data_IF_978175929862
#
_entry.id   IF_978175929862
#
_cell.length_a   1.000
_cell.length_b   1.000
_cell.length_c   1.000
_cell.angle_alpha   90.00
_cell.angle_beta   90.00
_cell.angle_gamma   90.00
#
_symmetry.space_group_name_H-M   'P 1'
#
loop_
_entity.id
_entity.type
_entity.pdbx_description
1 polymer ?
#
# COMPACT_ATOMS: atom_id res chain seq x y z
N UNK A 1 17.06 3.99 -14.60
CA UNK A 1 16.29 4.49 -13.42
C UNK A 1 14.63 4.25 -13.33
N UNK A 2 14.25 3.81 -12.80
CA UNK A 2 12.43 2.95 -12.77
C UNK A 2 12.20 4.30 -12.01
N UNK A 3 11.00 4.85 -12.67
CA UNK A 3 10.41 5.79 -12.11
C UNK A 3 8.86 5.19 -11.62
N UNK A 4 9.29 4.47 -9.93
CA UNK A 4 7.80 3.87 -9.46
C UNK A 4 6.69 4.88 -9.62
N UNK A 5 5.63 4.73 -10.39
CA UNK A 5 4.41 5.08 -11.07
C UNK A 5 3.36 4.56 -10.41
N UNK A 6 2.59 4.92 -8.71
CA UNK A 6 1.50 4.77 -8.48
C UNK A 6 0.15 5.87 -9.13
N UNK A 7 -0.96 4.84 -10.15
CA UNK A 7 -2.04 6.16 -10.48
C UNK A 7 -2.71 6.76 -9.21
N UNK A 8 -3.09 8.04 -9.45
CA UNK A 8 -4.14 8.18 -8.51
C UNK A 8 -5.31 7.68 -8.35
N UNK A 9 -5.92 7.20 -6.93
CA UNK A 9 -6.92 6.15 -7.17
C UNK A 9 -8.12 6.55 -7.71
N UNK A 10 -8.17 8.27 -7.95
CA UNK A 10 -9.80 9.02 -8.84
C UNK A 10 -9.58 8.12 -10.22
N UNK A 11 -8.67 8.24 -10.92
CA UNK A 11 -8.83 7.59 -12.29
C UNK A 11 -9.27 6.40 -12.26
N UNK A 12 -9.37 5.52 -11.69
CA UNK A 12 -9.44 4.36 -11.75
C UNK A 12 -11.29 4.13 -11.32
N UNK A 13 -11.73 5.05 -10.93
CA UNK A 13 -13.36 4.99 -10.35
C UNK A 13 -13.82 4.71 -12.10
N UNK A 14 -13.40 5.23 -12.52
CA UNK A 14 -14.28 5.69 -14.28
C UNK A 14 -14.32 4.30 -15.35
N UNK A 15 -12.98 3.70 -15.17
CA UNK A 15 -12.57 2.43 -15.82
C UNK A 15 -13.08 1.12 -15.30
N UNK A 16 -13.33 1.01 -13.89
CA UNK A 16 -14.23 -0.27 -13.60
C UNK A 16 -15.96 -0.04 -13.85
N UNK A 17 -16.58 0.42 -14.89
CA UNK A 17 -17.77 0.52 -15.41
C UNK A 17 -18.00 -0.22 -16.52
N UNK A 18 -17.08 -1.00 -17.11
CA UNK A 18 -17.28 -1.83 -18.32
C UNK A 18 -18.14 -3.02 -18.19
N UNK A 19 -18.96 -3.14 -18.54
CA UNK A 19 -20.14 -4.44 -18.57
C UNK A 19 -19.07 -5.88 -18.84
N UNK A 20 -17.81 -5.58 -19.51
CA UNK A 20 -17.32 -7.35 -19.46
C UNK A 20 -16.41 -7.38 -18.06
N UNK A 21 -16.09 -6.56 -17.72
CA UNK A 21 -15.44 -6.67 -15.99
C UNK A 21 -16.17 -7.12 -15.34
N UNK A 22 -16.34 -8.67 -14.71
CA UNK A 22 -17.77 -9.16 -13.69
C UNK A 22 -17.53 -7.91 -12.63
N UNK A 23 -18.23 -7.56 -12.24
CA UNK A 23 -19.18 -6.74 -11.07
C UNK A 23 -18.30 -7.19 -9.06
N UNK A 24 -17.37 -8.50 -9.50
CA UNK A 24 -16.72 -8.90 -8.55
C UNK A 24 -15.40 -8.59 -7.97
N UNK A 25 -15.02 -7.63 -8.82
CA UNK A 25 -13.52 -7.09 -9.03
C UNK A 25 -13.32 -6.04 -8.04
N UNK A 26 -13.27 -5.99 -7.07
CA UNK A 26 -12.61 -4.65 -5.93
C UNK A 26 -10.95 -4.29 -6.27
N UNK A 27 -10.47 -3.27 -7.03
CA UNK A 27 -9.16 -3.53 -7.27
C UNK A 27 -8.51 -2.67 -5.92
N UNK A 28 -6.82 -2.89 -5.81
CA UNK A 28 -6.55 -2.23 -4.65
C UNK A 28 -5.31 -1.60 -4.68
N UNK A 29 -4.23 -2.97 -5.04
CA UNK A 29 -2.56 -2.85 -5.53
C UNK A 29 -2.53 -2.56 -7.16
N UNK A 30 -1.85 -1.64 -7.28
CA UNK A 30 -1.39 -1.04 -8.57
C UNK A 30 0.16 -0.88 -9.03
N UNK A 31 0.85 -1.39 -10.04
CA UNK A 31 2.20 -1.14 -10.36
C UNK A 31 2.51 -1.18 -11.87
N UNK A 32 3.02 -0.40 -12.03
CA UNK A 32 3.75 0.12 -13.52
C UNK A 32 4.97 -0.01 -13.68
N UNK A 33 4.35 -1.18 -14.87
CA UNK A 33 6.28 -1.92 -15.24
C UNK A 33 6.50 -1.84 -17.30
N UNK A 34 7.04 -1.28 -17.13
CA UNK A 34 7.05 -0.72 -18.72
C UNK A 34 5.84 0.69 -19.43
N UNK A 35 5.16 -0.31 -19.94
CA UNK A 35 3.54 0.65 -20.67
C UNK A 35 2.80 -0.60 -20.34
N UNK A 36 3.04 -1.52 -19.03
CA UNK A 36 1.77 -2.46 -18.76
C UNK A 36 1.78 -1.81 -17.35
N UNK A 37 0.32 -1.70 -17.08
CA UNK A 37 -0.03 -1.70 -15.60
C UNK A 37 -0.93 -2.66 -15.20
N UNK A 38 -0.21 -3.06 -14.31
CA UNK A 38 -0.72 -4.22 -13.32
C UNK A 38 -1.38 -4.02 -12.16
N UNK A 39 -2.78 -4.53 -11.96
CA UNK A 39 -3.81 -4.44 -11.06
C UNK A 39 -4.20 -5.21 -10.29
N UNK A 40 -3.83 -5.12 -9.06
CA UNK A 40 -4.50 -6.55 -8.31
C UNK A 40 -6.12 -6.18 -7.73
N UNK A 41 -6.60 -7.31 -8.11
CA UNK A 41 -8.19 -7.89 -7.82
C UNK A 41 -8.36 -8.36 -6.79
N UNK A 42 -9.15 -8.53 -6.05
CA UNK A 42 -9.48 -9.09 -4.95
C UNK A 42 -9.05 -10.82 -4.91
N UNK A 43 -8.86 -11.23 -6.25
CA UNK A 43 -8.99 -12.95 -6.81
C UNK A 43 -8.29 -13.09 -7.56
N UNK A 44 -7.38 -12.12 -8.55
CA UNK A 44 -6.45 -12.08 -9.88
C UNK A 44 -5.26 -11.00 -9.51
N UNK A 45 -3.94 -11.02 -10.56
CA UNK A 45 -3.15 -9.67 -10.82
C UNK A 45 -3.77 -9.88 -12.27
N UNK A 46 -4.14 -8.77 -12.66
CA UNK A 46 -4.23 -8.61 -14.21
C UNK A 46 -3.30 -7.53 -14.78
N UNK A 47 -3.42 -7.34 -16.21
CA UNK A 47 -2.41 -6.82 -16.86
C UNK A 47 -3.38 -5.69 -17.48
N UNK A 48 -2.88 -4.26 -18.09
CA UNK A 48 -3.19 -3.72 -19.18
C UNK A 48 -2.44 -2.62 -19.65
N UNK A 49 -2.24 -2.68 -21.06
CA UNK A 49 -1.64 -1.50 -21.90
C UNK A 49 -2.12 -0.33 -21.13
N UNK A 50 -1.05 0.71 -21.07
CA UNK A 50 -0.84 1.76 -20.19
C UNK A 50 0.18 2.96 -21.23
N UNK A 51 -0.22 3.73 -21.42
CA UNK A 51 0.42 5.13 -22.13
C UNK A 51 0.22 6.48 -20.91
N UNK A 52 1.36 6.81 -20.71
CA UNK A 52 1.43 7.60 -19.31
C UNK A 52 0.56 9.07 -20.05
N UNK A 53 -0.19 9.67 -19.41
CA UNK A 53 -1.31 10.49 -19.40
C UNK A 53 -2.97 10.02 -19.65
N UNK A 54 -2.89 8.58 -20.00
CA UNK A 54 -4.03 8.02 -19.67
C UNK A 54 -4.88 8.50 -18.57
N UNK A 55 -5.94 8.53 -18.84
CA UNK A 55 -6.89 8.74 -18.12
C UNK A 55 -8.30 7.58 -17.67
N UNK A 56 -7.97 6.92 -19.05
CA UNK A 56 -8.66 5.29 -18.98
C UNK A 56 -8.20 4.39 -19.69
N UNK A 57 -8.64 3.40 -19.28
CA UNK A 57 -8.18 1.88 -19.89
C UNK A 57 -9.30 1.39 -20.71
N UNK A 58 -8.95 1.23 -22.52
CA UNK A 58 -9.85 0.80 -23.21
C UNK A 58 -9.54 -0.68 -23.75
N UNK A 59 -8.60 -1.41 -23.80
CA UNK A 59 -8.29 -2.69 -23.95
C UNK A 59 -8.81 -3.48 -22.44
N UNK A 60 -8.92 -4.61 -22.81
CA UNK A 60 -9.81 -5.46 -21.34
C UNK A 60 -8.39 -6.19 -21.02
N UNK A 61 -8.17 -6.31 -19.70
CA UNK A 61 -7.21 -6.75 -18.80
C UNK A 61 -7.24 -7.89 -19.38
N UNK A 62 -5.84 -8.22 -19.13
CA UNK A 62 -5.30 -9.90 -19.04
C UNK A 62 -4.84 -10.38 -17.98
N UNK A 63 -5.65 -11.56 -17.63
CA UNK A 63 -5.16 -12.27 -16.41
C UNK A 63 -3.74 -12.47 -16.38
N UNK A 64 -2.89 -12.36 -15.38
CA UNK A 64 -1.31 -12.75 -15.21
C UNK A 64 -1.47 -14.09 -14.10
N UNK A 65 -1.88 -13.71 -13.60
CA UNK A 65 -2.10 -14.92 -12.31
C UNK A 65 -3.21 -14.72 -11.23
N UNK A 66 -3.95 -16.01 -10.86
CA UNK A 66 -4.95 -16.07 -9.63
C UNK A 66 -4.37 -15.86 -8.53
N UNK A 67 -5.06 -15.12 -7.57
CA UNK A 67 -4.24 -15.39 -6.04
C UNK A 67 -5.77 -15.83 -5.41
N UNK A 68 -5.09 -16.30 -4.42
CA UNK A 68 -6.53 -16.53 -3.49
C UNK A 68 -7.94 -15.76 -3.12
N UNK A 69 -8.95 -16.83 -3.48
CA UNK A 69 -10.31 -16.52 -3.65
C UNK A 69 -11.32 -17.22 -2.52
N UNK A 70 -12.68 -16.52 -3.02
CA UNK A 70 -13.63 -17.37 -2.11
C UNK A 70 -13.85 -16.37 -1.06
N UNK A 71 -13.98 -17.53 0.27
CA UNK A 71 -14.06 -16.44 1.94
C UNK A 71 -13.18 -15.26 1.41
N UNK A 72 -13.35 -13.75 1.69
CA UNK A 72 -12.52 -12.54 1.34
C UNK A 72 -12.55 -11.92 2.27
N UNK A 73 -12.17 -12.21 3.74
CA UNK A 73 -12.33 -11.27 4.95
C UNK A 73 -11.21 -10.14 4.70
N UNK A 74 -10.15 -10.34 4.57
CA UNK A 74 -9.48 -9.63 4.07
C UNK A 74 -9.06 -9.17 2.53
N UNK A 75 -10.25 -9.07 1.95
CA UNK A 75 -10.18 -8.61 0.29
C UNK A 75 -9.23 -7.77 -0.69
N UNK A 76 -8.39 -6.89 0.19
CA UNK A 76 -7.80 -5.93 -0.08
C UNK A 76 -6.57 -6.80 -0.66
N UNK A 77 -5.61 -6.98 -1.67
CA UNK A 77 -4.87 -7.03 -2.13
C UNK A 77 -3.64 -5.98 -2.97
N UNK A 78 -2.17 -6.06 -2.14
CA UNK A 78 -1.74 -4.65 -2.62
C UNK A 78 -0.58 -5.16 -3.49
N UNK A 79 -0.08 -4.38 -4.58
CA UNK A 79 1.16 -4.93 -5.72
C UNK A 79 2.51 -3.96 -5.75
N UNK A 80 3.23 -4.23 -5.60
CA UNK A 80 4.51 -3.67 -5.50
C UNK A 80 5.69 -4.08 -6.87
N UNK A 81 6.36 -3.37 -7.91
CA UNK A 81 7.39 -4.54 -8.81
C UNK A 81 8.51 -4.50 -8.33
N UNK A 82 9.22 -5.13 -8.52
CA UNK A 82 10.75 -5.24 -8.48
C UNK A 82 11.76 -3.98 -9.10
N UNK A 83 12.93 -3.63 -8.55
CA UNK A 83 13.00 -2.45 -9.19
C UNK A 83 13.65 -2.77 -10.88
N UNK A 84 13.69 -3.85 -11.09
CA UNK A 84 13.89 -3.84 -12.20
C UNK A 84 12.45 -4.33 -13.32
N UNK A 85 11.79 -4.51 -12.55
CA UNK A 85 9.98 -5.01 -12.91
C UNK A 85 9.92 -6.58 -13.14
N UNK A 86 11.19 -7.00 -13.14
CA UNK A 86 11.02 -8.90 -13.44
C UNK A 86 9.87 -9.05 -12.68
N UNK A 87 9.80 -8.84 -11.57
CA UNK A 87 8.89 -9.38 -10.22
C UNK A 87 7.66 -8.52 -9.71
N UNK A 88 6.77 -8.76 -9.28
CA UNK A 88 5.64 -8.17 -8.97
C UNK A 88 5.69 -9.26 -7.30
N UNK A 89 5.24 -8.20 -6.35
CA UNK A 89 4.94 -8.66 -5.13
C UNK A 89 3.63 -8.54 -4.93
N UNK A 90 2.65 -9.28 -3.98
CA UNK A 90 1.13 -9.40 -4.30
C UNK A 90 0.85 -9.57 -3.14
N UNK A 91 0.10 -9.26 -1.95
CA UNK A 91 -0.17 -9.15 -0.66
C UNK A 91 -1.53 -9.74 -0.85
N UNK A 92 -1.64 -10.87 0.50
CA UNK A 92 -2.52 -11.63 0.13
C UNK A 92 -2.84 -11.67 2.10
N UNK A 93 -4.10 -11.21 2.64
CA UNK A 93 -4.73 -11.49 4.12
C UNK A 93 -5.21 -12.65 4.42
N UNK A 94 -5.34 -12.95 5.48
CA UNK A 94 -5.89 -14.13 6.35
C UNK A 94 -7.22 -13.81 5.63
N UNK A 95 -8.25 -14.91 5.93
CA UNK A 95 -9.68 -15.22 5.76
C UNK A 95 -10.27 -15.02 7.64
N UNK A 96 -9.51 -14.95 7.97
CA UNK A 96 -9.96 -14.71 9.78
C UNK A 96 -9.51 -14.05 10.96
N UNK A 97 -9.63 -13.83 11.87
CA UNK A 97 -8.98 -13.01 12.42
C UNK A 97 -7.35 -14.31 12.93
N UNK A 98 -7.82 -15.93 13.69
CA UNK A 98 -7.04 -16.63 14.21
C UNK A 98 -7.48 -18.16 13.69
N UNK A 99 -7.32 -18.32 12.31
CA UNK A 99 -7.38 -18.91 11.48
C UNK A 99 -9.11 -20.11 11.87
N UNK A 100 -9.86 -19.39 12.65
CA UNK A 100 -10.96 -19.83 13.22
C UNK A 100 -11.70 -20.83 11.86
N UNK A 101 -11.67 -20.45 10.70
CA UNK A 101 -12.49 -21.22 9.56
C UNK A 101 -11.60 -22.58 9.15
N UNK A 102 -10.49 -22.68 9.81
CA UNK A 102 -9.61 -23.78 9.49
C UNK A 102 -8.17 -23.58 8.40
N UNK A 103 -7.35 -24.25 8.80
CA UNK A 103 -5.94 -23.82 7.36
C UNK A 103 -6.29 -23.68 6.57
N UNK A 104 -7.22 -25.00 6.00
CA UNK A 104 -7.68 -25.36 4.66
C UNK A 104 -8.22 -23.95 3.98
N UNK A 105 -9.21 -22.96 4.69
CA UNK A 105 -9.20 -21.69 4.11
C UNK A 105 -8.16 -20.84 3.68
N UNK A 106 -6.90 -20.58 4.50
CA UNK A 106 -5.81 -19.85 4.89
C UNK A 106 -4.69 -20.81 3.41
N UNK A 107 -5.12 -21.27 2.82
CA UNK A 107 -4.13 -21.72 1.84
C UNK A 107 -3.54 -20.46 1.21
N UNK A 108 -2.48 -20.23 1.05
CA UNK A 108 -1.75 -19.25 -0.16
C UNK A 108 -1.75 -17.88 0.51
N UNK A 109 -2.83 -17.82 1.79
CA UNK A 109 -2.85 -16.59 2.58
C UNK A 109 -1.98 -16.26 3.76
N UNK A 110 -2.36 -15.24 4.53
CA UNK A 110 -1.58 -14.29 5.18
C UNK A 110 0.07 -14.38 4.95
N UNK A 111 0.10 -13.46 3.78
CA UNK A 111 1.14 -13.81 2.74
C UNK A 111 1.48 -12.94 1.47
N UNK A 112 2.61 -12.73 1.46
CA UNK A 112 3.28 -12.32 0.18
C UNK A 112 3.75 -12.96 -0.53
N UNK A 113 3.28 -12.92 -1.95
CA UNK A 113 3.24 -13.55 -3.40
C UNK A 113 4.59 -12.67 -4.25
N UNK A 114 5.50 -13.75 -4.87
CA UNK A 114 6.85 -13.37 -5.46
C UNK A 114 5.83 -14.14 -7.33
N UNK A 115 5.58 -12.52 -7.87
CA UNK A 115 4.94 -13.12 -9.01
C UNK A 115 6.30 -12.91 -10.47
N UNK A 116 6.68 -13.68 -11.05
CA UNK A 116 7.02 -13.35 -12.49
C UNK A 116 6.68 -12.82 -13.59
N UNK A 117 7.49 -11.78 -14.17
CA UNK A 117 6.64 -10.81 -15.07
C UNK A 117 6.13 -11.32 -16.32
N UNK A 118 7.00 -12.27 -16.68
CA UNK A 118 6.89 -12.64 -18.20
C UNK A 118 6.19 -13.96 -18.18
N UNK A 119 5.87 -14.51 -17.37
CA UNK A 119 5.42 -16.06 -17.44
C UNK A 119 4.29 -15.90 -16.23
N UNK A 120 3.58 -15.09 -15.36
CA UNK A 120 2.63 -15.44 -14.62
C UNK A 120 3.03 -16.31 -13.79
N UNK A 121 4.10 -17.22 -13.49
CA UNK A 121 4.27 -17.97 -12.35
C UNK A 121 4.51 -17.08 -11.16
N UNK A 122 3.91 -18.11 -10.15
CA UNK A 122 3.97 -17.84 -8.57
C UNK A 122 4.54 -18.48 -7.77
N UNK A 123 5.14 -17.94 -6.83
CA UNK A 123 5.77 -18.50 -5.48
C UNK A 123 4.93 -17.53 -3.96
N UNK A 124 5.17 -18.32 -3.30
CA UNK A 124 4.79 -17.83 -1.63
C UNK A 124 6.22 -17.58 -1.65
N UNK A 125 6.78 -16.04 -1.03
CA UNK A 125 7.60 -15.13 -1.06
C UNK A 125 8.09 -15.28 0.59
N UNK A 126 6.92 -14.91 1.51
CA UNK A 126 6.71 -15.10 2.93
C UNK A 126 5.22 -15.24 3.29
N UNK A 127 5.20 -15.95 4.73
CA UNK A 127 3.70 -16.42 4.96
C UNK A 127 3.50 -16.17 6.64
N UNK A 128 2.60 -16.35 7.27
CA UNK A 128 2.55 -15.67 8.36
C UNK A 128 2.19 -14.60 8.63
N UNK A 129 1.83 -13.64 7.81
CA UNK A 129 2.11 -12.01 8.28
C UNK A 129 0.55 -11.73 7.82
N UNK A 130 -0.65 -12.07 9.05
CA UNK A 130 -2.01 -12.04 8.63
C UNK A 130 -2.81 -10.79 7.94
N UNK A 131 -2.47 -9.91 7.45
CA UNK A 131 -2.76 -8.98 6.40
C UNK A 131 -1.71 -7.88 6.30
N UNK A 132 -0.72 -8.32 5.44
CA UNK A 132 0.66 -7.18 5.13
C UNK A 132 -0.14 -6.56 3.72
N UNK A 133 -0.54 -5.22 4.25
CA UNK A 133 -1.06 -4.47 3.46
C UNK A 133 -0.48 -3.53 3.06
N UNK A 134 0.34 -3.18 3.64
CA UNK A 134 2.03 -1.81 3.24
C UNK A 134 2.88 -2.58 2.63
N UNK A 135 3.48 -2.05 1.71
CA UNK A 135 4.27 -2.68 0.83
C UNK A 135 5.28 -1.30 0.94
N UNK A 136 6.68 -1.44 0.59
CA UNK A 136 7.70 -0.33 -0.19
C UNK A 136 8.96 -1.15 0.19
N UNK A 137 9.47 -0.64 -1.16
CA UNK A 137 11.12 -1.06 -0.73
C UNK A 137 11.79 -0.26 0.24
N UNK A 138 12.81 -0.57 0.97
CA UNK A 138 13.69 0.20 2.10
C UNK A 138 14.70 0.89 1.39
N UNK A 139 15.37 1.53 2.00
CA UNK A 139 16.73 2.53 1.65
C UNK A 139 17.72 1.40 0.24
N UNK A 140 17.93 0.76 0.75
CA UNK A 140 18.60 0.37 -0.39
C UNK A 140 18.29 -0.27 -1.28
N UNK A 141 16.82 0.12 -1.98
CA UNK A 141 16.27 -0.43 -2.98
C UNK A 141 15.90 -2.16 -3.42
N UNK A 142 16.21 -3.10 -2.34
CA UNK A 142 15.99 -4.60 -2.36
C UNK A 142 15.75 -5.18 -1.20
N UNK A 143 15.42 -4.43 -0.15
CA UNK A 143 14.59 -4.92 1.14
C UNK A 143 13.31 -4.98 1.02
N UNK A 144 12.15 -5.74 0.59
CA UNK A 144 11.07 -5.69 0.80
C UNK A 144 10.43 -5.43 2.54
N UNK A 145 9.60 -4.07 2.40
CA UNK A 145 9.28 -4.19 3.53
C UNK A 145 7.84 -3.87 3.70
N UNK A 146 7.13 -4.62 4.84
CA UNK A 146 5.33 -4.34 5.14
C UNK A 146 5.07 -4.07 6.31
N UNK A 147 3.99 -3.57 6.31
CA UNK A 147 2.85 -3.38 7.60
C UNK A 147 2.20 -4.25 7.59
N UNK A 148 1.93 -4.93 8.72
CA UNK A 148 1.05 -5.67 9.02
C UNK A 148 -0.18 -5.61 10.15
N UNK A 149 -1.28 -6.01 9.55
CA UNK A 149 -2.50 -5.34 10.81
C UNK A 149 -2.71 -6.71 11.23
N UNK A 150 -2.58 -6.64 12.89
CA UNK A 150 -2.38 -8.30 13.87
C UNK A 150 -4.11 -8.75 13.88
N UNK A 151 -3.89 -9.58 15.06
CA UNK A 151 -5.00 -10.23 15.10
C UNK A 151 -5.90 -9.30 16.15
N UNK A 152 -7.18 -9.84 16.00
CA UNK A 152 -8.46 -8.91 17.24
C UNK A 152 -8.11 -9.96 18.68
N UNK A 153 -8.86 -9.30 19.51
CA UNK A 153 -10.07 -9.73 20.82
C UNK A 153 -8.59 -10.68 21.60
N UNK A 154 -7.42 -9.81 21.58
CA UNK A 154 -6.52 -10.09 22.82
C UNK A 154 -6.23 -8.62 24.19
N UNK A 155 -7.46 -8.11 23.76
CA UNK A 155 -7.68 -6.53 24.75
C UNK A 155 -7.25 -5.48 23.83
N UNK A 156 -6.93 -4.46 24.74
CA UNK A 156 -7.25 -3.30 24.15
C UNK A 156 -5.31 -2.64 23.73
N UNK A 157 -4.71 -3.42 24.20
CA UNK A 157 -3.33 -3.26 24.36
C UNK A 157 -1.91 -4.67 23.33
N UNK A 158 -2.80 -5.71 23.24
CA UNK A 158 -2.05 -6.55 22.45
C UNK A 158 -3.53 -7.01 21.21
N UNK A 159 -2.78 -6.97 20.33
CA UNK A 159 -1.19 -7.26 19.80
C UNK A 159 -1.06 -5.89 18.81
N UNK A 160 0.52 -5.68 18.72
CA UNK A 160 0.71 -4.66 17.97
C UNK A 160 0.96 -4.92 16.47
N UNK A 161 0.19 -4.11 15.88
CA UNK A 161 0.55 -4.65 14.36
C UNK A 161 1.70 -3.54 14.34
N UNK A 162 2.93 -4.29 13.06
CA UNK A 162 4.33 -4.02 13.28
C UNK A 162 4.72 -3.67 11.64
N UNK A 163 5.69 -3.06 11.80
CA UNK A 163 6.18 -3.14 10.36
C UNK A 163 7.81 -3.89 10.40
N UNK A 164 7.92 -4.42 8.87
CA UNK A 164 8.90 -5.14 9.12
C UNK A 164 10.06 -5.16 8.09
N UNK A 165 10.96 -5.51 7.73
CA UNK A 165 11.50 -6.08 6.36
C UNK A 165 11.08 -7.90 6.23
N UNK A 166 11.01 -7.62 5.04
CA UNK A 166 10.51 -9.33 4.44
C UNK A 166 11.41 -10.21 4.16
N UNK A 167 11.87 -11.23 4.91
CA UNK A 167 12.65 -12.64 4.33
C UNK A 167 12.42 -13.44 3.24
N UNK A 168 12.56 -13.90 2.43
CA UNK A 168 12.48 -14.61 1.44
C UNK A 168 12.29 -15.73 2.10
N UNK A 169 11.33 -16.69 1.81
CA UNK A 169 10.89 -17.97 2.93
C UNK A 169 10.56 -17.69 4.66
N UNK A 170 10.68 -16.61 4.89
CA UNK A 170 10.51 -16.21 5.82
C UNK A 170 8.46 -16.58 6.51
N UNK A 171 8.57 -16.97 7.99
CA UNK A 171 7.56 -17.04 8.47
C UNK A 171 7.37 -16.30 9.58
N UNK A 172 6.50 -15.47 9.86
CA UNK A 172 6.43 -14.50 10.59
C UNK A 172 4.92 -14.69 12.05
N UNK A 173 4.62 -15.59 12.13
CA UNK A 173 4.30 -15.99 13.06
C UNK A 173 2.74 -16.94 13.24
N UNK A 174 1.87 -16.23 12.43
CA UNK A 174 0.66 -15.88 12.24
C UNK A 174 0.35 -17.29 11.37
N UNK A 175 -1.24 -17.92 12.12
CA UNK A 175 -1.75 -17.77 12.98
C UNK A 175 -1.19 -18.05 14.63
N UNK A 176 -0.48 -19.37 14.50
CA UNK A 176 0.35 -20.01 15.86
C UNK A 176 0.72 -19.25 17.23
N UNK A 177 1.44 -17.95 16.44
CA UNK A 177 2.14 -17.13 17.50
C UNK A 177 1.75 -15.75 17.11
N UNK A 178 2.18 -14.32 18.14
CA UNK A 178 1.97 -13.16 17.61
C UNK A 178 3.71 -12.08 17.79
N UNK A 179 3.89 -11.67 17.34
CA UNK A 179 5.18 -10.73 17.17
C UNK A 179 6.50 -11.37 18.00
N UNK A 180 6.75 -12.66 16.69
CA UNK A 180 7.71 -13.92 17.23
C UNK A 180 7.16 -14.99 17.83
N UNK A 181 7.76 -15.62 19.07
CA UNK A 181 7.42 -17.05 19.09
C UNK A 181 6.28 -16.67 20.41
N UNK A 182 5.65 -15.69 20.67
CA UNK A 182 4.47 -15.56 21.80
C UNK A 182 3.38 -16.67 20.72
N UNK A 183 3.05 -17.79 22.41
CA UNK A 183 1.99 -18.66 21.82
C UNK A 183 0.90 -17.88 21.52
N UNK A 184 -0.01 -18.13 20.73
CA UNK A 184 -1.44 -17.69 20.83
C UNK A 184 -2.64 -18.83 20.97
N UNK A 185 -2.74 -19.16 21.86
CA UNK A 185 -3.66 -20.70 22.35
C UNK A 185 -5.03 -21.07 22.05
N UNK A 186 -5.47 -19.62 21.24
CA UNK A 186 -6.83 -20.26 20.54
C UNK A 186 -6.75 -20.84 19.57
N UNK A 187 -5.35 -21.09 18.90
CA UNK A 187 -5.32 -22.07 17.66
C UNK A 187 -5.44 -23.03 17.60
N UNK A 188 -5.98 -24.10 16.94
CA UNK A 188 -5.91 -25.49 17.47
C UNK A 188 -5.71 -26.19 15.75
N UNK A 189 -5.29 -27.32 15.56
CA UNK A 189 -4.02 -27.84 16.38
C UNK A 189 -2.89 -26.75 16.76
N UNK A 190 -2.57 -26.97 17.87
CA UNK A 190 -1.18 -26.08 18.02
C UNK A 190 -0.15 -26.70 17.60
N UNK A 191 0.92 -25.88 16.53
CA UNK A 191 2.04 -26.31 16.22
C UNK A 191 3.41 -25.43 16.75
N UNK A 192 4.19 -25.73 17.79
CA UNK A 192 5.00 -25.33 18.48
C UNK A 192 6.60 -25.48 17.69
N UNK A 193 6.35 -26.48 16.43
CA UNK A 193 7.65 -26.66 15.50
C UNK A 193 7.46 -25.29 14.57
N UNK A 194 5.90 -24.59 14.63
CA UNK A 194 6.58 -23.48 13.29
C UNK A 194 6.36 -22.07 14.21
N UNK A 195 5.93 -22.10 15.73
CA UNK A 195 6.21 -21.25 16.60
C UNK A 195 7.40 -20.77 17.05
N UNK A 196 8.42 -21.95 16.96
CA UNK A 196 9.87 -22.25 16.75
C UNK A 196 10.69 -21.10 15.51
N UNK A 197 9.89 -21.54 14.66
CA UNK A 197 10.33 -20.70 13.23
C UNK A 197 10.01 -19.54 13.20
N UNK A 198 9.27 -18.93 13.94
CA UNK A 198 8.79 -17.21 14.04
C UNK A 198 9.71 -16.25 13.97
N UNK A 199 9.37 -15.51 13.14
CA UNK A 199 10.83 -14.38 12.67
C UNK A 199 10.01 -12.84 14.07
N UNK A 200 10.74 -12.53 14.71
CA UNK A 200 10.18 -11.45 15.45
C UNK A 200 10.35 -10.34 14.30
N UNK A 201 9.57 -9.36 14.16
CA UNK A 201 8.87 -8.48 13.31
C UNK A 201 9.98 -7.13 13.67
N UNK A 202 10.31 -6.68 13.04
CA UNK A 202 11.62 -5.24 13.32
C UNK A 202 10.53 -4.30 13.96
N UNK A 203 9.62 -4.04 13.98
CA UNK A 203 9.04 -2.45 14.35
C UNK A 203 7.51 -2.45 14.57
N UNK A 204 7.56 -2.58 16.30
CA UNK A 204 5.97 -2.24 16.71
C UNK A 204 5.59 -0.63 16.30
N UNK A 205 3.96 -0.93 15.71
CA UNK A 205 3.38 0.42 15.15
C UNK A 205 2.16 0.42 16.22
N UNK A 206 2.01 -0.17 17.40
CA UNK A 206 0.82 -0.12 17.93
C UNK A 206 -0.06 -1.12 17.88
N UNK A 207 -0.83 -1.37 18.96
CA UNK A 207 -1.90 -1.97 18.96
C UNK A 207 -2.67 -1.30 18.39
N UNK A 208 -3.99 -2.24 17.32
CA UNK A 208 -4.90 -1.62 16.73
C UNK A 208 -4.91 -0.51 15.86
N UNK A 209 -3.84 0.04 15.25
CA UNK A 209 -3.22 1.39 14.00
C UNK A 209 -4.40 0.59 12.76
N UNK A 210 -4.27 -0.33 12.65
CA UNK A 210 -4.69 -0.53 10.95
C UNK A 210 -3.50 0.13 10.34
N UNK A 211 -2.92 -0.37 10.39
CA UNK A 211 -1.49 0.38 9.46
C UNK A 211 -1.34 -0.46 8.06
N UNK A 212 -1.80 0.53 7.28
CA UNK A 212 -2.36 0.19 5.31
C UNK A 212 -1.22 -0.16 4.61
N UNK A 213 -0.45 1.70 5.16
CA UNK A 213 0.37 2.23 4.32
C UNK A 213 2.16 2.33 4.36
N UNK A 214 2.74 2.20 3.31
CA UNK A 214 3.96 2.57 3.97
C UNK A 214 4.78 3.11 2.58
N UNK A 215 5.60 4.01 2.79
CA UNK A 215 6.15 4.88 1.76
C UNK A 215 7.52 5.07 2.57
N UNK A 216 8.83 4.72 1.47
CA UNK A 216 10.23 5.13 1.57
C UNK A 216 10.43 6.43 1.73
N UNK A 217 10.87 7.35 2.44
CA UNK A 217 11.02 8.44 2.42
C UNK A 217 12.18 9.36 1.17
N UNK A 218 13.20 7.89 0.54
CA UNK A 218 14.66 8.73 0.08
C UNK A 218 14.40 9.27 -1.00
N UNK A 219 14.62 10.40 -1.69
CA UNK A 219 14.34 11.21 -2.47
C UNK A 219 13.23 12.08 -2.66
N UNK A 220 12.32 12.23 -1.23
CA UNK A 220 11.51 13.30 -0.94
C UNK A 220 12.17 14.22 -0.82
N UNK A 221 11.55 15.87 -0.94
CA UNK A 221 11.99 17.05 -0.89
C UNK A 221 11.45 17.49 0.76
N UNK A 222 11.24 16.57 1.07
CA UNK A 222 10.76 17.14 2.52
C UNK A 222 12.34 17.38 3.68
N UNK A 223 11.82 18.39 4.45
CA UNK A 223 13.19 18.90 5.03
C UNK A 223 13.32 17.86 6.36
N UNK A 224 14.46 18.09 6.69
CA UNK A 224 14.70 17.09 8.37
C UNK A 224 13.73 17.53 8.68
N UNK A 225 13.27 16.54 9.78
CA UNK A 225 14.02 15.19 10.36
C UNK A 225 13.47 14.01 9.16
N UNK A 226 12.09 14.30 8.37
CA UNK A 226 11.73 13.38 7.15
C UNK A 226 12.14 12.58 5.87
N UNK A 227 13.97 13.24 5.99
CA UNK A 227 14.86 12.51 4.68
C UNK A 227 15.26 10.80 4.59
N UNK A 228 15.32 10.54 6.04
CA UNK A 228 15.65 9.27 6.04
C UNK A 228 14.77 7.96 6.58
N UNK A 229 13.73 7.80 6.43
CA UNK A 229 12.68 7.13 7.39
C UNK A 229 11.19 6.32 6.41
N UNK A 230 10.37 6.09 6.96
CA UNK A 230 9.33 5.18 6.22
C UNK A 230 8.02 5.83 7.08
N UNK A 231 7.23 6.44 6.13
CA UNK A 231 5.92 7.04 6.50
C UNK A 231 4.81 5.62 6.26
N UNK A 232 4.32 5.83 7.42
CA UNK A 232 2.94 4.65 7.84
C UNK A 232 1.61 5.32 8.07
N UNK A 233 1.00 5.27 7.10
CA UNK A 233 -0.65 5.50 7.03
C UNK A 233 -1.30 4.82 8.15
N UNK A 234 -2.04 5.28 9.39
CA UNK A 234 -2.76 4.31 10.43
C UNK A 234 -4.14 4.32 9.87
N UNK A 235 -4.71 3.81 9.80
CA UNK A 235 -6.40 3.86 9.33
C UNK A 235 -7.15 3.92 10.00
N UNK A 236 -7.08 3.77 11.51
CA UNK A 236 -7.57 3.63 12.50
C UNK A 236 -8.06 2.55 13.35
N UNK A 237 -8.08 2.53 14.84
CA UNK A 237 -8.59 1.04 15.60
C UNK A 237 -10.07 1.71 15.29
N UNK A 238 -11.05 0.25 15.37
CA UNK A 238 -12.34 -0.01 15.19
C UNK A 238 -12.35 -1.03 17.07
N UNK A 239 -11.65 -1.74 16.97
CA UNK A 239 -11.20 -2.67 18.06
C UNK A 239 -10.41 -2.34 19.40
N UNK A 240 -10.53 -0.97 19.87
CA UNK A 240 -9.38 -0.61 20.65
C UNK A 240 -10.56 0.45 21.41
N UNK A 241 -10.34 0.51 23.12
CA UNK A 241 -10.43 1.80 23.77
C UNK A 241 -9.75 2.24 24.73
N UNK A 242 -8.87 3.33 24.80
CA UNK A 242 -9.12 4.27 23.90
C UNK A 242 -8.64 4.44 22.11
N UNK A 243 -9.27 5.02 21.00
CA UNK A 243 -8.89 4.45 19.85
C UNK A 243 -7.55 5.06 19.34
N UNK A 244 -7.10 4.26 18.56
CA UNK A 244 -5.34 4.22 18.30
C UNK A 244 -4.99 4.35 16.50
N UNK A 245 -4.55 4.78 16.27
CA UNK A 245 -4.18 4.93 14.79
C UNK A 245 -4.70 6.80 14.31
N UNK A 246 -5.60 6.60 12.81
CA UNK A 246 -5.73 7.82 12.82
C UNK A 246 -5.24 8.49 12.36
N UNK A 247 -3.69 8.48 11.84
CA UNK A 247 -2.52 9.43 11.17
C UNK A 247 -1.95 8.92 10.38
N UNK A 248 -1.31 10.13 10.17
CA UNK A 248 0.37 9.65 8.85
C UNK A 248 1.61 10.03 10.30
N UNK A 249 2.12 8.85 10.43
CA UNK A 249 3.21 8.98 10.86
C UNK A 249 4.47 8.70 10.33
N UNK A 250 6.14 8.79 10.97
CA UNK A 250 6.88 9.11 10.44
C UNK A 250 8.24 7.85 11.27
N UNK A 251 8.64 6.93 10.95
CA UNK A 251 9.50 6.02 11.44
C UNK A 251 11.08 6.18 10.69
N UNK A 252 11.75 6.84 11.64
CA UNK A 252 13.38 7.10 11.35
C UNK A 252 13.65 5.95 10.97
N UNK A 253 14.88 5.85 10.17
CA UNK A 253 15.47 5.15 9.76
C UNK A 253 17.37 5.32 10.42
N UNK A 254 18.18 3.76 10.21
CA UNK A 254 19.29 4.05 10.52
C UNK A 254 20.38 3.27 10.03
N UNK A 255 20.78 3.16 8.51
CA UNK A 255 20.98 2.74 7.62
C UNK A 255 19.74 1.93 7.07
N UNK A 256 20.06 0.53 6.82
CA UNK A 256 18.39 -0.13 6.21
C UNK A 256 17.68 -0.97 7.58
N UNK A 257 17.88 -0.05 8.62
CA UNK A 257 17.03 -0.79 10.00
C UNK A 257 16.02 0.37 10.50
N UNK A 258 14.77 0.77 11.13
CA UNK A 258 13.81 1.18 11.63
C UNK A 258 14.85 1.63 12.94
N UNK A 259 14.86 3.31 13.48
CA UNK A 259 15.68 3.42 14.39
C UNK A 259 15.23 4.79 14.85
N UNK A 260 14.85 4.47 16.33
CA UNK A 260 13.51 5.79 16.75
C UNK A 260 12.37 6.00 16.84
N UNK A 261 12.10 6.82 17.96
CA UNK A 261 10.76 6.80 17.97
C UNK A 261 9.56 7.53 16.70
N UNK A 262 8.90 6.58 16.79
CA UNK A 262 7.44 7.32 15.19
C UNK A 262 7.46 8.57 15.76
N UNK A 263 7.32 9.26 14.78
CA UNK A 263 6.77 11.22 15.18
C UNK A 263 5.59 11.26 14.09
N UNK A 264 4.91 11.65 15.02
CA UNK A 264 3.35 12.40 14.37
C UNK A 264 3.69 13.38 13.08
N UNK A 265 2.94 12.82 11.84
CA UNK A 265 3.17 14.14 10.72
C UNK A 265 1.99 14.41 10.60
N UNK A 266 0.32 14.12 10.47
CA UNK A 266 -0.68 14.22 9.98
C UNK A 266 -1.48 13.68 11.22
N UNK A 267 -2.32 14.62 12.04
CA UNK A 267 -3.03 14.26 12.92
C UNK A 267 -4.66 14.61 12.82
N UNK A 268 -5.61 14.99 13.63
CA UNK A 268 -7.27 15.36 13.56
C UNK A 268 -7.87 14.74 12.35
N UNK A 269 -7.36 13.41 12.38
CA UNK A 269 -8.38 12.45 12.12
C UNK A 269 -9.58 11.88 12.82
N UNK A 270 -9.38 11.87 14.16
CA UNK A 270 -10.27 11.81 15.13
C UNK A 270 -11.01 12.99 16.02
N UNK A 271 -11.97 13.22 15.77
CA UNK A 271 -12.52 14.54 16.51
C UNK A 271 -12.55 14.09 18.29
N UNK A 272 -12.90 15.25 19.26
CA UNK A 272 -13.12 14.59 20.75
C UNK A 272 -13.94 14.05 21.14
N UNK A 273 -15.11 13.71 20.10
CA UNK A 273 -16.28 12.86 20.54
C UNK A 273 -15.80 11.00 20.29
N UNK A 274 -14.71 11.37 19.25
CA UNK A 274 -14.10 10.04 18.86
C UNK A 274 -14.69 9.80 17.75
N UNK A 275 -15.07 10.33 16.69
CA UNK A 275 -15.72 10.07 15.70
C UNK A 275 -14.58 10.23 14.87
N UNK A 276 -14.37 9.38 13.40
CA UNK A 276 -13.13 9.33 12.41
C UNK A 276 -13.89 10.55 11.72
N UNK A 277 -13.16 11.46 11.23
CA UNK A 277 -12.69 12.27 9.80
C UNK A 277 -12.29 12.29 8.91
N UNK A 278 -11.44 11.17 9.14
CA UNK A 278 -10.91 10.20 7.88
C UNK A 278 -9.59 9.25 8.52
N UNK A 279 -9.63 8.08 7.32
CA UNK A 279 -8.59 7.36 8.03
C UNK A 279 -7.71 7.05 6.58
N UNK A 280 -6.55 7.48 7.26
CA UNK A 280 -5.23 7.19 6.30
C UNK A 280 -4.90 6.25 5.11
N UNK A 281 -4.97 5.50 4.47
CA UNK A 281 -5.02 4.03 3.81
C UNK A 281 -3.56 4.30 3.41
N UNK A 282 -2.54 4.80 2.15
CA UNK A 282 -1.72 5.30 1.34
C UNK A 282 -1.19 6.67 1.42
N UNK A 283 0.43 6.72 1.30
CA UNK A 283 1.40 7.65 1.29
C UNK A 283 1.73 7.41 0.14
N UNK A 284 1.25 7.66 -1.32
CA UNK A 284 1.73 7.68 -2.77
C UNK A 284 2.86 8.95 -2.62
N UNK A 285 4.39 8.61 -3.22
CA UNK A 285 4.82 9.25 -3.61
C UNK A 285 3.93 9.73 -4.74
N UNK A 286 4.08 11.24 -4.82
CA UNK A 286 4.14 12.23 -5.85
C UNK A 286 5.05 12.16 -6.83
N UNK A 287 4.53 12.64 -8.11
CA UNK A 287 5.95 11.94 -9.87
C UNK A 287 7.22 12.96 -9.36
N UNK A 288 8.14 12.57 -9.36
CA UNK A 288 9.15 13.31 -9.80
C UNK A 288 9.76 12.87 -10.94
N UNK A 289 9.86 12.88 -11.88
CA UNK A 289 11.01 13.04 -12.78
C UNK A 289 12.16 13.08 -12.87
N UNK A 290 13.00 12.55 -12.63
CA UNK A 290 14.31 12.64 -12.89
C UNK A 290 14.75 12.34 -14.22
N UNK A 291 15.51 13.58 -14.96
CA UNK A 291 15.74 13.66 -16.42
C UNK A 291 16.69 12.53 -16.91
N UNK A 292 15.88 11.55 -17.20
CA UNK A 292 17.26 10.29 -18.28
C UNK A 292 17.90 11.96 -18.94
N UNK A 293 19.35 11.73 -18.74
CA UNK A 293 19.95 12.57 -19.85
C UNK A 293 20.99 11.99 -21.29
N UNK A 294 19.91 13.16 -21.68
CA UNK A 294 20.13 13.29 -23.17
C UNK A 294 21.86 13.71 -23.65
N UNK A 295 21.83 13.17 -24.26
CA UNK A 295 23.65 13.69 -25.31
C UNK A 295 23.15 14.73 -25.41
N UNK A 296 23.82 15.78 -24.41
CA UNK A 296 23.85 17.34 -25.44
C UNK A 296 24.84 17.43 -26.95
N UNK A 297 23.92 17.39 -27.58
CA UNK A 297 23.90 18.33 -29.25
C UNK A 297 24.44 19.70 -29.00
N UNK A 298 25.78 19.65 -28.92
CA UNK A 298 26.47 21.31 -28.97
C UNK A 298 25.42 21.88 -30.16
N UNK A 299 24.47 22.99 -30.00
CA UNK A 299 24.23 23.87 -31.18
C UNK A 299 24.99 25.60 -30.49
N UNK A 300 26.06 25.62 -31.05
CA UNK A 300 26.44 26.81 -30.97
C UNK A 300 25.01 27.29 -32.16
N UNK A 301 24.63 28.86 -31.28
CA UNK A 301 24.51 30.32 -32.64
C UNK A 301 24.10 31.47 -31.56
N UNK A 302 25.27 32.61 -31.17
CA UNK A 302 25.37 33.43 -32.33
C UNK A 302 24.31 34.55 -32.07
N UNK A 303 24.56 35.21 -31.27
CA UNK A 303 24.08 36.65 -30.72
C UNK A 303 23.14 37.62 -31.97
N UNK A 304 22.31 37.98 -31.22
CA UNK A 304 22.19 39.62 -31.24
C UNK A 304 20.78 40.22 -30.49
N UNK A 305 20.55 41.53 -30.22
CA UNK A 305 19.83 42.25 -29.68
C UNK A 305 18.53 42.72 -30.57
N UNK A 306 17.49 43.03 -29.39
CA UNK A 306 16.49 43.70 -30.11
C UNK A 306 15.54 44.01 -28.87
N UNK A 307 14.77 45.37 -28.94
CA UNK A 307 14.24 45.88 -27.55
C UNK A 307 12.69 46.02 -28.00
N UNK A 308 11.89 46.41 -26.96
CA UNK A 308 10.57 47.23 -26.71
C UNK A 308 9.31 47.49 -27.66
N UNK A 309 8.36 47.62 -26.48
CA UNK A 309 6.90 47.77 -26.92
C UNK A 309 5.80 46.36 -27.13
N UNK A 310 4.86 46.04 -25.74
CA UNK A 310 3.43 47.11 -25.49
C UNK A 310 2.77 47.43 -26.48
N UNK A 311 1.57 46.68 -25.54
CA UNK A 311 0.08 46.81 -25.89
C UNK A 311 -1.16 46.01 -25.42
N UNK A 312 -1.27 45.76 -24.28
CA UNK A 312 -2.99 45.63 -24.28
C UNK A 312 -3.26 44.62 -24.47
N UNK A 313 -4.06 43.71 -24.16
CA UNK A 313 -5.52 43.40 -24.07
C UNK A 313 -6.55 42.31 -22.97
N UNK A 314 -6.68 43.01 -22.41
CA UNK A 314 -8.31 42.76 -21.66
C UNK A 314 -8.22 41.37 -20.52
N UNK A 315 -8.60 41.35 -19.68
CA UNK A 315 -9.31 40.38 -18.77
C UNK A 315 -10.89 40.50 -19.23
N UNK A 316 -11.54 39.25 -18.64
CA UNK A 316 -12.82 38.98 -17.80
C UNK A 316 -12.77 38.17 -16.66
N UNK A 317 -13.19 38.97 -15.57
CA UNK A 317 -13.49 37.68 -14.33
C UNK A 317 -14.90 36.99 -14.97
N UNK A 318 -14.49 35.78 -13.87
CA UNK A 318 -15.76 34.76 -13.60
C UNK A 318 -15.32 34.06 -12.63
N UNK A 319 -16.21 34.36 -11.60
CA UNK A 319 -15.53 33.60 -10.11
C UNK A 319 -16.82 32.34 -10.23
N UNK A 320 -16.58 31.55 -9.66
CA UNK A 320 -17.69 30.61 -9.25
C UNK A 320 -16.93 29.62 -8.32
N UNK A 321 -16.73 30.11 -6.94
CA UNK A 321 -16.93 29.42 -5.97
C UNK A 321 -18.20 29.20 -5.09
N UNK A 322 -19.34 28.34 -5.49
CA UNK A 322 -20.45 27.83 -4.67
C UNK A 322 -20.89 26.49 -5.23
N UNK A 323 -20.54 25.46 -4.81
CA UNK A 323 -21.21 24.02 -5.21
C UNK A 323 -20.77 22.89 -5.26
N UNK A 324 -20.37 22.10 -3.88
CA UNK A 324 -19.76 20.90 -3.78
C UNK A 324 -20.19 20.83 -1.98
N UNK A 325 -21.47 21.09 -1.99
CA UNK A 325 -21.92 20.45 -0.69
C UNK A 325 -23.36 20.09 -0.68
N UNK A 326 -23.88 19.15 -1.50
CA UNK A 326 -25.12 18.52 -1.32
C UNK A 326 -25.31 17.27 -2.17
N UNK A 327 -24.35 16.77 -2.50
CA UNK A 327 -24.69 15.18 -2.89
C UNK A 327 -23.83 13.64 -2.00
N UNK A 328 -23.26 13.94 -1.11
CA UNK A 328 -23.11 12.87 -0.24
C UNK A 328 -23.18 12.19 0.48
N UNK A 329 -24.91 12.59 0.73
CA UNK A 329 -26.56 12.27 1.83
C UNK A 329 -27.18 10.70 1.17
N UNK A 330 -26.21 10.05 1.03
CA UNK A 330 -27.04 8.70 0.69
C UNK A 330 -26.11 7.63 -0.27
N UNK A 331 -25.80 6.34 0.70
CA UNK A 331 -25.62 5.51 0.64
C UNK A 331 -23.81 5.14 0.99
N UNK A 332 -23.59 5.77 1.76
CA UNK A 332 -22.45 4.89 2.79
C UNK A 332 -23.03 3.36 3.02
N UNK A 333 -22.34 2.64 1.82
CA UNK A 333 -22.08 1.67 2.45
C UNK A 333 -21.28 1.11 3.14
N UNK A 334 -21.29 0.84 4.52
CA UNK A 334 -20.56 0.24 5.43
C UNK A 334 -19.51 -0.58 5.11
N UNK A 335 -18.01 -0.29 5.35
CA UNK A 335 -17.26 -1.37 4.87
C UNK A 335 -17.41 -2.48 6.39
N UNK A 336 -17.94 -3.22 5.77
CA UNK A 336 -18.58 -4.21 6.99
C UNK A 336 -18.01 -5.27 7.45
N UNK A 337 -17.74 -5.71 8.50
CA UNK A 337 -17.72 -6.93 9.20
C UNK A 337 -16.56 -8.15 8.56
N UNK A 338 -16.35 -8.87 9.74
CA UNK A 338 -15.40 -8.74 11.00
C UNK A 338 -14.09 -8.68 10.79
#
# INVERSE_FOLDING_TARGET
>A
AMTMITPSLHACRSTLEDPRVPSSNSPFGMALVGDQLYVANADAVLRFPYQAGQTRLDAPGVKVTDLPAGRNHHWTKNLIASADGAKLYATVGSNSNVAENGMAEEEGRAAIWEIDVASGAKRLYASGLRNPVGMAWGPDGKTLWTAVNERDELGSDLVPDYMTSVRDGGFYGWPYSYFGQHVDTRVKPPRPDLVAQAIVPDYALGPHTASLGLAWSGGATLPAPFTHGMFVGQHGSWNRDPRSGYKVIFVPFTGNRADGQARDVLTGFLDADGQARGRPVGSGRGWARRPVGGRRRRQRDLARNGAASGALMRRPRNSLASDCAASNRRRARPAQEA
#
